data_IF_139208185366
#
_entry.id   IF_139208185366
#
_cell.length_a   1.000
_cell.length_b   1.000
_cell.length_c   1.000
_cell.angle_alpha   90.00
_cell.angle_beta   90.00
_cell.angle_gamma   90.00
#
_symmetry.space_group_name_H-M   'P 1'
#
loop_
_entity.id
_entity.type
_entity.pdbx_description
1 polymer ?
#
# COMPACT_ATOMS: atom_id res chain seq x y z
N UNK A 1 -20.69 -10.84 14.74
CA UNK A 1 -21.11 -9.57 15.36
C UNK A 1 -20.47 -8.71 15.28
N UNK A 2 -20.89 -7.63 14.53
CA UNK A 2 -20.55 -6.14 14.31
C UNK A 2 -21.12 -5.65 16.10
N UNK A 3 -19.93 -5.02 16.31
CA UNK A 3 -19.75 -4.01 17.70
C UNK A 3 -20.35 -2.78 17.16
N UNK A 4 -21.48 -2.18 16.60
CA UNK A 4 -22.26 -1.58 16.78
C UNK A 4 -23.07 -1.21 17.95
N UNK A 5 -22.59 -0.44 19.08
CA UNK A 5 -23.09 0.38 20.20
C UNK A 5 -22.04 0.88 20.50
N UNK A 6 -21.41 2.79 20.05
CA UNK A 6 -21.17 3.75 21.30
C UNK A 6 -22.33 4.57 21.13
N UNK A 7 -23.29 5.17 20.83
CA UNK A 7 -24.29 6.02 21.69
C UNK A 7 -24.38 7.40 20.49
N UNK A 8 -23.86 7.05 19.42
CA UNK A 8 -24.47 8.43 18.55
C UNK A 8 -23.94 7.55 16.77
N UNK A 9 -25.58 7.15 16.34
CA UNK A 9 -25.74 7.17 14.94
C UNK A 9 -24.38 7.81 14.05
N UNK A 10 -23.45 8.20 13.82
CA UNK A 10 -22.49 9.30 13.39
C UNK A 10 -22.98 8.89 11.45
N UNK A 11 -23.03 9.72 11.05
CA UNK A 11 -22.75 9.79 9.75
C UNK A 11 -21.79 9.09 8.80
N UNK A 12 -20.42 9.93 9.62
CA UNK A 12 -19.05 10.14 8.55
C UNK A 12 -18.13 9.13 9.82
N UNK A 13 -17.18 8.12 10.11
CA UNK A 13 -16.35 7.11 10.49
C UNK A 13 -15.24 8.16 9.99
N UNK A 14 -14.12 7.65 10.72
CA UNK A 14 -12.88 7.89 10.73
C UNK A 14 -11.88 7.11 9.96
N UNK A 15 -12.16 5.70 11.27
CA UNK A 15 -11.46 5.01 11.24
C UNK A 15 -12.16 3.67 11.66
N UNK A 16 -12.24 2.12 10.66
CA UNK A 16 -13.02 1.06 11.19
C UNK A 16 -11.92 0.13 11.28
N UNK A 17 -12.09 -0.16 12.31
CA UNK A 17 -11.19 -1.57 13.20
C UNK A 17 -11.59 -2.63 12.71
N UNK A 18 -11.54 -4.02 11.51
CA UNK A 18 -11.88 -5.21 11.71
C UNK A 18 -10.47 -5.72 12.21
N UNK A 19 -11.18 -7.36 12.47
CA UNK A 19 -10.38 -8.23 12.53
C UNK A 19 -9.18 -8.53 11.95
N UNK A 20 -9.33 -8.19 10.62
CA UNK A 20 -7.84 -8.19 9.79
C UNK A 20 -7.68 -7.12 9.19
N UNK A 21 -8.29 -6.02 9.41
CA UNK A 21 -7.43 -4.44 8.43
C UNK A 21 -7.89 -3.51 9.91
N UNK A 22 -7.43 -2.66 10.03
CA UNK A 22 -7.45 -1.00 9.93
C UNK A 22 -7.56 -1.00 8.88
N UNK A 23 -8.91 -0.04 8.65
CA UNK A 23 -9.13 1.19 7.29
C UNK A 23 -9.27 2.50 8.14
N UNK A 24 -8.53 3.44 7.75
CA UNK A 24 -8.24 4.30 8.05
C UNK A 24 -8.27 5.70 7.41
N UNK A 25 -9.26 6.57 7.38
CA UNK A 25 -9.17 8.25 6.44
C UNK A 25 -8.18 8.86 7.17
N UNK A 26 -7.53 10.09 5.92
CA UNK A 26 -6.37 10.46 6.23
C UNK A 26 -6.06 11.53 5.29
N UNK A 27 -6.09 13.21 5.22
CA UNK A 27 -5.90 13.59 4.43
C UNK A 27 -4.33 13.07 3.53
N UNK A 28 -4.68 13.15 2.41
CA UNK A 28 -3.30 13.12 1.31
C UNK A 28 -3.39 13.92 0.27
N UNK A 29 -2.24 13.87 -0.20
CA UNK A 29 -2.28 14.65 -1.43
C UNK A 29 -3.03 13.97 -2.66
N UNK A 30 -3.92 14.68 -3.76
CA UNK A 30 -4.11 13.30 -4.71
C UNK A 30 -3.30 12.98 -5.74
N UNK A 31 -2.26 14.05 -6.04
CA UNK A 31 -0.79 13.33 -6.63
C UNK A 31 -0.17 12.24 -6.14
N UNK A 32 -0.63 11.69 -4.77
CA UNK A 32 0.42 10.97 -4.39
C UNK A 32 -0.26 9.33 -4.89
N UNK A 33 -1.30 9.02 -4.39
CA UNK A 33 -2.10 7.74 -4.73
C UNK A 33 -1.84 7.84 -6.19
N UNK A 34 -1.79 8.92 -7.14
CA UNK A 34 -2.10 9.18 -8.54
C UNK A 34 -0.82 8.94 -8.89
N UNK A 35 0.49 8.80 -8.74
CA UNK A 35 1.85 8.19 -8.73
C UNK A 35 2.26 7.08 -8.35
N UNK A 36 1.39 6.53 -7.50
CA UNK A 36 1.39 5.20 -7.04
C UNK A 36 0.66 4.22 -8.03
N UNK A 37 -0.64 4.12 -8.27
CA UNK A 37 -1.07 4.23 -10.11
C UNK A 37 -0.49 3.99 -11.05
N UNK A 38 0.63 5.25 -11.22
CA UNK A 38 1.35 5.15 -12.61
C UNK A 38 2.60 4.03 -11.95
N UNK A 39 3.11 3.92 -10.83
CA UNK A 39 4.38 3.17 -10.81
C UNK A 39 3.59 1.74 -10.68
N UNK A 40 2.42 1.57 -10.20
CA UNK A 40 1.84 0.15 -10.17
C UNK A 40 0.28 0.21 -10.41
N UNK A 41 -0.51 0.01 -11.69
CA UNK A 41 -1.76 0.14 -11.20
C UNK A 41 -2.33 -0.78 -10.13
N UNK A 42 -3.40 -0.16 -9.48
CA UNK A 42 -3.95 -0.85 -8.07
C UNK A 42 -3.46 -0.39 -6.98
N UNK A 43 -2.05 0.09 -6.75
CA UNK A 43 -1.37 0.85 -5.18
C UNK A 43 -2.14 1.73 -4.88
N UNK A 44 -2.40 2.51 -5.61
CA UNK A 44 -2.94 3.96 -5.22
C UNK A 44 -4.65 3.76 -4.67
N UNK A 45 -5.53 2.72 -5.30
CA UNK A 45 -6.75 1.94 -5.10
C UNK A 45 -6.63 1.19 -2.95
N UNK A 46 -5.40 0.73 -3.29
CA UNK A 46 -4.93 0.00 -2.10
C UNK A 46 -4.54 1.22 -1.00
N UNK A 47 -3.79 2.21 -0.88
CA UNK A 47 -3.49 2.91 -0.01
C UNK A 47 -4.82 3.94 0.17
N UNK A 48 -6.34 3.83 -0.42
CA UNK A 48 -7.56 4.24 -0.61
C UNK A 48 -8.48 3.25 0.32
N UNK A 49 -8.01 2.21 0.80
CA UNK A 49 -8.31 0.74 0.94
C UNK A 49 -9.69 -0.06 0.41
N UNK A 50 -10.03 0.59 -1.15
CA UNK A 50 -10.37 -0.11 -2.12
C UNK A 50 -9.81 -1.14 -2.16
N UNK A 51 -9.44 -2.34 -1.30
CA UNK A 51 -8.45 -3.56 -1.49
C UNK A 51 -9.05 -4.43 -2.55
N UNK A 52 -10.57 -5.13 -2.72
CA UNK A 52 -10.83 -5.61 -3.50
C UNK A 52 -10.60 -5.02 -5.36
N UNK A 53 -10.41 -3.76 -5.78
CA UNK A 53 -10.47 -2.95 -6.62
C UNK A 53 -8.65 -3.03 -6.93
N UNK A 54 -7.83 -2.25 -5.71
CA UNK A 54 -6.48 -2.49 -5.98
C UNK A 54 -5.62 -3.78 -6.25
N UNK A 55 -6.31 -4.84 -5.86
CA UNK A 55 -5.98 -6.67 -5.95
C UNK A 55 -6.01 -6.67 -7.30
N UNK A 56 -7.13 -6.25 -7.50
CA UNK A 56 -7.61 -6.58 -9.09
C UNK A 56 -6.50 -6.23 -10.32
N UNK A 57 -6.77 -4.88 -9.72
CA UNK A 57 -5.99 -4.08 -11.01
C UNK A 57 -3.89 -4.47 -10.75
N UNK A 58 -3.19 -4.79 -10.06
CA UNK A 58 -2.47 -5.02 -9.08
C UNK A 58 -2.20 -6.46 -10.69
N UNK A 59 -2.94 -7.65 -10.05
CA UNK A 59 -2.54 -9.01 -10.50
C UNK A 59 -3.07 -8.81 -12.23
N UNK A 60 -3.97 -7.67 -12.99
CA UNK A 60 -4.06 -7.29 -14.01
C UNK A 60 -2.84 -6.40 -14.49
N UNK A 61 -1.92 -5.89 -14.09
CA UNK A 61 -1.06 -5.13 -14.05
C UNK A 61 0.38 -6.46 -14.43
N UNK A 62 0.23 -7.12 -13.97
CA UNK A 62 1.46 -8.78 -14.20
C UNK A 62 1.02 -9.27 -15.35
N UNK A 63 -0.54 -9.63 -15.53
CA UNK A 63 -1.16 -9.89 -16.45
C UNK A 63 -0.70 -9.45 -17.74
N UNK A 64 -0.88 -8.21 -17.85
CA UNK A 64 -0.67 -7.75 -19.03
C UNK A 64 0.50 -7.36 -19.27
N UNK A 65 1.07 -6.60 -18.64
CA UNK A 65 2.71 -6.33 -18.77
C UNK A 65 3.35 -7.51 -19.43
N UNK A 66 3.26 -8.61 -18.56
CA UNK A 66 4.28 -10.07 -18.91
C UNK A 66 3.79 -10.16 -19.97
N UNK A 67 2.57 -10.29 -20.80
CA UNK A 67 1.97 -10.71 -21.95
C UNK A 67 2.52 -9.44 -23.31
N UNK A 68 2.68 -8.24 -22.47
CA UNK A 68 2.67 -7.28 -23.45
C UNK A 68 4.43 -7.10 -22.97
N UNK A 69 5.02 -7.49 -22.37
CA UNK A 69 6.70 -7.11 -22.80
C UNK A 69 7.19 -5.74 -21.99
N UNK A 70 6.14 -4.98 -21.61
CA UNK A 70 6.67 -3.53 -21.28
C UNK A 70 7.61 -3.64 -20.44
N UNK A 71 7.70 -3.94 -19.46
CA UNK A 71 9.22 -3.92 -18.69
C UNK A 71 10.02 -4.43 -19.65
N UNK A 72 10.34 -5.22 -20.56
CA UNK A 72 11.08 -5.46 -21.16
C UNK A 72 11.48 -4.18 -22.07
N UNK A 73 10.80 -4.10 -22.59
CA UNK A 73 10.55 -3.18 -23.94
C UNK A 73 11.06 -1.61 -23.65
N UNK A 74 10.44 -1.46 -22.09
CA UNK A 74 10.91 -0.32 -21.25
C UNK A 74 12.74 -0.10 -21.01
N UNK A 75 13.38 -1.37 -20.78
CA UNK A 75 14.81 -1.49 -20.16
C UNK A 75 15.82 -1.10 -21.77
N UNK A 76 15.43 -1.80 -23.18
CA UNK A 76 15.50 -1.55 -24.07
C UNK A 76 15.72 -0.29 -24.76
N UNK A 77 14.61 0.15 -24.82
CA UNK A 77 14.02 2.04 -24.50
C UNK A 77 15.04 2.91 -23.86
N UNK A 78 15.04 2.62 -22.77
CA UNK A 78 15.97 3.61 -21.60
C UNK A 78 17.43 3.07 -22.05
N UNK A 79 18.03 1.87 -22.34
CA UNK A 79 19.03 1.78 -22.85
C UNK A 79 19.75 2.06 -24.50
N UNK A 80 18.63 2.72 -25.27
CA UNK A 80 19.04 3.12 -26.78
C UNK A 80 18.64 2.47 -27.89
N UNK A 81 18.40 0.85 -27.47
CA UNK A 81 17.74 -0.38 -28.17
C UNK A 81 16.66 -0.25 -28.59
N UNK A 82 16.57 0.44 -29.25
CA UNK A 82 15.05 1.15 -29.77
C UNK A 82 14.42 -0.21 -30.56
N UNK A 83 15.47 -1.19 -31.97
CA UNK A 83 14.62 -1.78 -32.48
C UNK A 83 14.32 -2.99 -31.58
N UNK A 84 15.39 -3.49 -30.85
CA UNK A 84 14.56 -4.78 -29.93
C UNK A 84 13.60 -4.04 -28.41
N UNK A 85 12.86 -2.78 -28.51
CA UNK A 85 12.17 -2.31 -27.91
C UNK A 85 10.93 -2.38 -28.73
N UNK A 86 10.91 -2.00 -30.19
CA UNK A 86 10.02 -2.50 -30.93
C UNK A 86 9.60 -4.04 -31.48
N UNK A 87 10.28 -4.94 -31.72
CA UNK A 87 10.62 -6.00 -31.53
C UNK A 87 10.10 -7.15 -30.69
N UNK A 88 10.40 -6.63 -28.96
CA UNK A 88 9.84 -7.84 -28.24
C UNK A 88 8.23 -7.12 -27.46
N UNK A 89 8.18 -5.75 -27.91
CA UNK A 89 7.05 -5.42 -27.44
C UNK A 89 5.63 -6.02 -27.82
N UNK A 90 4.41 -6.71 -27.24
CA UNK A 90 3.43 -7.38 -28.19
C UNK A 90 2.35 -5.95 -28.22
N UNK A 91 1.80 -5.29 -29.76
CA UNK A 91 1.10 -4.18 -29.68
C UNK A 91 -0.26 -4.26 -29.41
N UNK A 92 -0.92 -6.19 -29.38
CA UNK A 92 -2.31 -5.98 -29.07
C UNK A 92 -2.53 -5.83 -27.52
N UNK A 93 -1.39 -6.19 -27.03
CA UNK A 93 -1.48 -6.03 -25.32
C UNK A 93 -1.24 -4.93 -24.67
N UNK A 94 -0.18 -4.37 -25.27
CA UNK A 94 0.25 -2.93 -24.68
C UNK A 94 -0.75 -1.91 -25.02
N UNK A 95 -1.42 -2.06 -26.50
CA UNK A 95 -2.80 -0.90 -26.59
C UNK A 95 -3.59 -1.09 -25.67
N UNK A 96 -4.18 -2.61 -25.71
CA UNK A 96 -5.05 -2.87 -24.34
C UNK A 96 -4.61 -2.26 -22.74
N UNK A 97 -3.58 -1.97 -22.70
CA UNK A 97 -2.80 -1.79 -21.34
C UNK A 97 -3.32 -0.29 -21.20
N UNK A 98 -3.03 0.66 -22.09
CA UNK A 98 -2.96 2.40 -22.25
C UNK A 98 -4.29 2.17 -21.48
N UNK A 99 -5.90 1.99 -21.90
CA UNK A 99 -6.53 2.90 -21.15
C UNK A 99 -6.83 2.57 -19.46
N UNK A 100 -6.04 1.02 -19.67
CA UNK A 100 -6.43 0.92 -17.93
C UNK A 100 -5.68 1.41 -17.10
N UNK A 101 -4.56 1.83 -17.57
CA UNK A 101 -3.09 2.69 -17.21
C UNK A 101 -3.79 3.83 -16.80
N UNK A 102 -4.23 4.81 -17.75
CA UNK A 102 -4.67 6.02 -17.27
C UNK A 102 -5.84 6.04 -16.81
N UNK A 103 -6.82 5.18 -17.06
CA UNK A 103 -7.91 5.42 -15.80
C UNK A 103 -7.71 5.22 -14.78
N UNK A 104 -6.59 4.07 -14.07
CA UNK A 104 -5.78 3.92 -12.81
C UNK A 104 -5.63 4.97 -12.02
N UNK A 105 -5.02 5.75 -12.46
CA UNK A 105 -4.08 7.15 -11.92
C UNK A 105 -5.04 7.93 -11.88
N UNK A 106 -6.46 8.46 -13.35
CA UNK A 106 -7.23 9.33 -12.87
C UNK A 106 -7.81 8.92 -12.08
N UNK A 107 -8.41 7.44 -12.00
CA UNK A 107 -9.35 7.41 -10.76
C UNK A 107 -8.80 7.35 -9.70
N UNK A 108 -7.38 7.16 -9.23
CA UNK A 108 -6.39 7.28 -8.15
C UNK A 108 -6.49 8.44 -7.20
N UNK A 109 -6.23 9.56 -8.44
CA UNK A 109 -6.59 11.16 -8.16
C UNK A 109 -8.12 11.79 -7.81
N UNK A 110 -8.91 11.55 -8.36
CA UNK A 110 -10.06 12.38 -8.42
C UNK A 110 -10.97 10.94 -7.12
N UNK A 111 -10.83 10.20 -6.70
CA UNK A 111 -10.96 9.43 -5.39
C UNK A 111 -10.33 10.03 -4.17
N UNK A 112 -9.05 10.31 -4.11
CA UNK A 112 -8.53 11.21 -3.15
C UNK A 112 -8.92 12.35 -2.63
N UNK A 113 -9.17 13.06 -3.81
CA UNK A 113 -10.32 14.41 -3.86
C UNK A 113 -11.31 14.40 -2.78
N UNK A 114 -12.40 13.07 -3.03
CA UNK A 114 -13.84 12.95 -2.08
C UNK A 114 -12.89 12.31 -1.42
N UNK A 115 -12.22 11.50 -0.40
CA UNK A 115 -11.90 10.94 0.25
C UNK A 115 -11.80 11.79 1.53
N UNK A 116 -10.36 12.85 0.81
CA UNK A 116 -10.35 14.44 1.69
C UNK A 116 -11.50 14.62 1.84
N UNK A 117 -12.59 15.26 1.65
CA UNK A 117 -13.71 15.67 1.89
C UNK A 117 -14.33 14.77 3.16
N UNK A 118 -14.66 13.53 2.77
CA UNK A 118 -15.33 12.55 4.01
C UNK A 118 -14.44 12.61 5.34
N UNK A 119 -12.78 12.91 4.94
CA UNK A 119 -12.19 12.82 6.17
C UNK A 119 -12.57 14.48 7.29
N UNK A 120 -12.65 15.26 6.37
CA UNK A 120 -12.82 16.57 6.79
C UNK A 120 -14.50 16.36 7.69
N UNK A 121 -15.24 16.44 6.97
CA UNK A 121 -16.71 15.47 7.77
C UNK A 121 -16.64 14.65 8.79
N UNK A 122 -15.77 13.65 9.18
CA UNK A 122 -15.88 12.72 9.95
C UNK A 122 -15.09 13.35 11.05
N UNK A 123 -14.14 14.44 10.35
CA UNK A 123 -13.24 15.05 11.87
C UNK A 123 -14.36 15.82 12.57
N UNK A 124 -15.19 16.44 11.89
CA UNK A 124 -16.51 17.34 12.33
C UNK A 124 -17.33 16.56 13.58
N UNK A 125 -17.47 15.69 12.96
CA UNK A 125 -18.66 15.11 13.68
C UNK A 125 -17.78 14.07 14.86
N UNK A 126 -16.72 14.09 15.53
CA UNK A 126 -15.78 13.54 16.00
C UNK A 126 -16.43 12.06 16.90
N UNK A 127 -16.63 11.15 15.92
CA UNK A 127 -17.30 9.87 16.69
C UNK A 127 -16.26 9.54 17.45
N UNK A 128 -16.50 8.79 18.91
CA UNK A 128 -15.66 7.53 18.96
C UNK A 128 -14.76 6.80 18.43
N UNK A 129 -13.64 6.78 18.22
CA UNK A 129 -12.78 5.34 17.54
C UNK A 129 -12.97 4.26 18.31
N UNK A 130 -13.45 3.24 17.89
CA UNK A 130 -13.40 1.82 18.46
C UNK A 130 -11.49 1.28 18.50
N UNK A 131 -11.22 1.09 19.51
CA UNK A 131 -10.05 0.88 19.98
C UNK A 131 -9.15 -0.71 19.46
N UNK A 132 -10.32 -1.58 19.75
CA UNK A 132 -10.32 -2.77 19.58
C UNK A 132 -11.52 -3.78 18.49
N UNK A 133 -10.98 -5.01 17.97
CA UNK A 133 -11.93 -5.70 17.55
C UNK A 133 -11.35 -7.00 17.92
N UNK A 134 -12.49 -7.67 18.45
CA UNK A 134 -12.10 -9.01 18.75
C UNK A 134 -12.92 -10.61 17.91
N UNK A 135 -12.59 -11.35 17.23
CA UNK A 135 -12.97 -11.98 16.71
C UNK A 135 -12.66 -13.70 16.91
N UNK A 136 -13.17 -14.22 16.43
CA UNK A 136 -12.81 -16.00 16.73
C UNK A 136 -11.60 -16.26 16.03
N UNK A 137 -11.47 -15.50 15.27
CA UNK A 137 -10.19 -15.48 14.19
C UNK A 137 -8.66 -14.95 14.22
N UNK A 138 -8.97 -13.36 15.01
CA UNK A 138 -7.93 -12.64 15.41
C UNK A 138 -8.61 -11.14 16.11
N UNK A 139 -7.66 -11.14 16.97
CA UNK A 139 -7.59 -9.97 17.49
C UNK A 139 -6.90 -8.68 16.85
N UNK A 140 -7.78 -7.92 16.49
CA UNK A 140 -6.95 -6.54 15.97
C UNK A 140 -7.36 -5.37 16.98
N UNK A 141 -5.95 -4.61 17.52
CA UNK A 141 -6.64 -3.24 18.15
C UNK A 141 -5.72 -2.27 18.01
N UNK A 142 -5.98 -0.76 17.85
CA UNK A 142 -5.02 0.09 17.84
C UNK A 142 -4.25 0.18 18.52
N UNK A 143 -2.27 0.34 18.60
CA UNK A 143 -1.38 0.32 19.12
C UNK A 143 -0.46 1.48 18.81
N UNK A 144 0.26 1.72 19.73
CA UNK A 144 1.49 2.53 19.10
C UNK A 144 3.08 1.89 18.15
N UNK A 145 3.17 1.77 16.94
CA UNK A 145 3.85 1.44 16.40
C UNK A 145 5.01 2.18 15.51
N UNK A 146 6.38 1.71 15.56
CA UNK A 146 7.59 2.48 15.08
C UNK A 146 7.54 2.60 13.52
N UNK A 147 7.36 3.83 13.00
CA UNK A 147 7.44 4.02 11.71
C UNK A 147 8.39 3.19 10.76
N UNK A 148 9.86 3.57 11.57
CA UNK A 148 10.80 3.35 10.54
C UNK A 148 10.79 2.15 11.09
N UNK A 149 10.34 1.28 11.73
CA UNK A 149 10.53 -0.34 11.79
C UNK A 149 9.52 -1.07 11.04
N UNK A 150 8.36 -0.68 10.35
CA UNK A 150 7.49 -0.82 9.41
C UNK A 150 7.85 -0.50 7.87
N UNK A 151 8.43 0.38 7.83
CA UNK A 151 9.59 0.35 6.43
C UNK A 151 10.97 -0.02 6.30
N UNK A 152 11.56 -0.87 7.44
CA UNK A 152 12.99 -1.59 7.10
C UNK A 152 12.27 -3.00 6.85
N UNK A 153 10.85 -3.56 7.78
CA UNK A 153 10.44 -5.07 7.67
C UNK A 153 10.18 -4.79 5.82
N UNK A 154 9.55 -3.85 5.55
CA UNK A 154 8.99 -3.67 4.06
C UNK A 154 10.14 -3.61 3.04
N UNK A 155 11.19 -2.90 3.68
CA UNK A 155 12.34 -3.04 2.86
C UNK A 155 13.55 -4.70 2.39
N UNK A 156 13.29 -4.99 3.89
CA UNK A 156 13.82 -6.77 3.59
C UNK A 156 12.29 -7.46 3.13
N UNK A 157 11.40 -7.36 2.78
CA UNK A 157 10.44 -8.16 2.46
C UNK A 157 9.24 -7.08 2.37
N UNK A 158 9.04 -7.32 1.40
CA UNK A 158 7.75 -6.54 0.63
C UNK A 158 6.61 -7.50 1.34
N UNK A 159 5.31 -6.29 2.32
CA UNK A 159 4.38 -6.92 2.42
C UNK A 159 4.89 -6.85 4.18
N UNK A 160 5.71 -7.28 5.03
CA UNK A 160 5.69 -7.57 5.91
C UNK A 160 5.95 -6.45 7.00
N UNK A 161 6.19 -5.50 6.79
CA UNK A 161 5.66 -4.28 7.16
C UNK A 161 4.64 -4.14 6.99
N UNK A 162 3.11 -4.18 6.32
CA UNK A 162 2.50 -4.58 6.53
C UNK A 162 1.14 -5.53 7.49
N UNK A 163 1.94 -6.68 7.40
CA UNK A 163 1.55 -7.98 8.50
C UNK A 163 2.21 -7.11 10.01
N UNK A 164 3.37 -6.34 9.77
CA UNK A 164 3.63 -5.69 11.50
C UNK A 164 2.22 -4.81 11.52
N UNK A 165 1.74 -4.05 10.91
CA UNK A 165 0.74 -3.51 11.37
C UNK A 165 -0.69 -3.42 11.36
N UNK A 166 -0.76 -5.39 11.25
CA UNK A 166 -1.91 -5.67 11.15
C UNK A 166 -2.62 -6.13 10.08
N UNK A 167 -1.84 -5.70 8.95
CA UNK A 167 -3.30 -5.65 7.75
C UNK A 167 -2.80 -6.55 7.10
N UNK A 168 -3.53 -7.60 7.44
CA UNK A 168 -3.19 -9.21 7.11
C UNK A 168 -3.49 -9.14 5.68
N UNK A 169 -4.24 -8.76 4.66
CA UNK A 169 -4.98 -9.01 3.59
C UNK A 169 -3.67 -8.46 2.28
N UNK A 170 -3.11 -7.33 2.72
CA UNK A 170 -2.31 -6.06 2.05
C UNK A 170 -0.95 -7.23 2.21
N UNK A 171 -0.97 -7.53 3.55
CA UNK A 171 0.65 -8.12 3.67
C UNK A 171 1.11 -8.98 2.71
N UNK A 172 0.10 -10.08 3.01
CA UNK A 172 0.25 -11.65 2.42
C UNK A 172 -0.11 -11.16 1.00
N UNK A 173 -0.76 -10.48 0.61
CA UNK A 173 -0.63 -10.15 -1.12
C UNK A 173 0.87 -9.61 -1.98
N UNK A 174 1.13 -8.40 -1.01
CA UNK A 174 2.26 -7.72 -1.61
C UNK A 174 3.78 -9.15 -1.80
N UNK A 175 3.67 -9.57 -0.35
CA UNK A 175 4.15 -10.96 0.13
C UNK A 175 4.58 -11.96 -1.55
N UNK A 176 3.28 -12.11 -1.50
CA UNK A 176 2.92 -13.34 -2.59
C UNK A 176 3.44 -12.82 -4.11
N UNK A 177 3.10 -11.49 -4.06
CA UNK A 177 3.74 -10.86 -5.25
C UNK A 177 5.15 -10.51 -5.58
N UNK A 178 5.72 -10.40 -3.88
CA UNK A 178 7.62 -10.73 -3.84
C UNK A 178 7.96 -11.71 -4.49
N UNK A 179 7.03 -12.42 -3.54
CA UNK A 179 7.90 -14.30 -4.21
C UNK A 179 7.63 -14.65 -5.49
N UNK A 180 6.59 -14.20 -6.46
CA UNK A 180 6.41 -14.24 -7.50
C UNK A 180 7.56 -13.47 -8.51
N UNK A 181 7.72 -12.36 -8.32
CA UNK A 181 8.64 -11.90 -9.26
C UNK A 181 10.49 -11.96 -8.70
N UNK A 182 10.41 -12.57 -7.47
CA UNK A 182 11.94 -13.02 -6.95
C UNK A 182 12.40 -14.37 -7.79
N UNK A 183 10.98 -15.15 -7.72
CA UNK A 183 11.50 -16.58 -8.44
C UNK A 183 11.49 -16.23 -9.63
N UNK A 184 10.17 -15.51 -10.60
CA UNK A 184 10.60 -15.57 -12.29
C UNK A 184 11.92 -15.11 -12.51
N UNK A 185 12.21 -13.80 -11.76
CA UNK A 185 13.78 -12.84 -11.77
C UNK A 185 14.41 -13.32 -11.61
N UNK A 186 14.63 -14.68 -11.23
CA UNK A 186 16.03 -15.43 -10.29
C UNK A 186 16.61 -14.59 -10.14
N UNK A 187 16.05 -13.79 -8.55
CA UNK A 187 16.73 -12.37 -7.81
C UNK A 187 17.19 -13.11 -6.96
N UNK A 188 17.30 -14.57 -6.09
CA UNK A 188 17.88 -14.91 -5.33
C UNK A 188 19.29 -15.37 -5.66
N UNK A 189 19.50 -16.05 -6.85
CA UNK A 189 20.51 -16.43 -7.71
C UNK A 189 21.44 -15.69 -8.21
N UNK A 190 20.95 -14.39 -8.60
CA UNK A 190 21.63 -12.96 -9.48
C UNK A 190 22.31 -12.40 -8.03
N UNK A 191 21.66 -12.32 -7.08
CA UNK A 191 22.19 -11.88 -5.40
C UNK A 191 23.51 -12.91 -5.21
N UNK A 192 23.21 -13.91 -4.69
CA UNK A 192 24.26 -14.83 -4.72
C UNK A 192 25.06 -14.81 -5.41
N UNK A 193 25.27 -14.75 -6.80
CA UNK A 193 27.02 -14.50 -7.56
C UNK A 193 27.06 -13.08 -7.40
N UNK A 194 26.17 -12.05 -6.93
CA UNK A 194 26.76 -10.81 -6.62
C UNK A 194 27.50 -11.14 -5.48
N UNK A 195 27.00 -11.60 -4.31
CA UNK A 195 28.21 -11.58 -3.02
C UNK A 195 29.05 -12.50 -3.40
N UNK A 196 29.37 -13.45 -4.38
CA UNK A 196 30.73 -13.86 -4.56
C UNK A 196 31.63 -12.79 -5.51
N UNK A 197 31.06 -12.31 -6.11
CA UNK A 197 31.84 -11.53 -6.88
C UNK A 197 31.42 -11.45 -8.54
N UNK A 198 31.24 -12.39 -8.99
CA UNK A 198 30.22 -12.80 -10.44
C UNK A 198 29.37 -12.25 -10.85
N UNK A 199 29.84 -10.30 -11.02
CA UNK A 199 28.81 -9.80 -11.57
C UNK A 199 28.66 -10.11 -13.05
N UNK A 200 28.80 -10.47 -14.09
CA UNK A 200 28.51 -10.41 -15.32
C UNK A 200 27.16 -11.75 -15.44
N UNK A 201 28.08 -12.84 -14.62
CA UNK A 201 26.95 -14.13 -14.64
C UNK A 201 25.95 -13.77 -13.60
N UNK A 202 25.64 -12.90 -12.58
CA UNK A 202 24.58 -12.14 -12.27
C UNK A 202 23.58 -11.22 -12.98
N UNK A 203 24.15 -11.06 -13.65
CA UNK A 203 23.56 -9.93 -14.67
C UNK A 203 22.77 -10.89 -15.68
N UNK A 204 23.54 -11.86 -16.50
CA UNK A 204 22.99 -12.59 -17.51
C UNK A 204 22.03 -13.49 -16.99
N UNK A 205 21.66 -13.67 -15.58
CA UNK A 205 20.98 -14.51 -15.41
C UNK A 205 19.34 -14.45 -14.75
N UNK A 206 19.40 -12.99 -14.91
CA UNK A 206 18.06 -11.84 -14.66
C UNK A 206 17.07 -12.01 -15.36
N UNK A 207 16.16 -12.33 -14.98
CA UNK A 207 15.08 -11.94 -15.95
C UNK A 207 14.53 -10.29 -16.12
N UNK A 208 14.87 -9.46 -17.02
CA UNK A 208 14.49 -8.32 -17.18
C UNK A 208 12.92 -7.84 -17.04
N UNK A 209 12.44 -8.66 -17.01
CA UNK A 209 10.92 -8.54 -17.50
C UNK A 209 10.25 -8.64 -16.27
N UNK A 210 10.55 -9.69 -15.15
CA UNK A 210 10.07 -9.64 -13.92
C UNK A 210 10.85 -9.05 -12.88
N UNK A 211 12.39 -8.65 -13.23
CA UNK A 211 12.62 -7.90 -11.79
C UNK A 211 12.42 -6.62 -12.20
N UNK A 212 11.94 -5.59 -13.13
CA UNK A 212 11.44 -4.67 -13.39
C UNK A 212 10.23 -4.06 -12.81
N UNK A 213 9.22 -5.50 -12.32
CA UNK A 213 8.39 -4.73 -11.12
C UNK A 213 8.58 -4.58 -9.70
N UNK A 214 10.16 -4.77 -9.49
CA UNK A 214 10.86 -4.77 -7.90
C UNK A 214 11.06 -3.54 -7.78
N UNK A 215 11.58 -2.26 -8.34
CA UNK A 215 11.58 -1.26 -7.64
C UNK A 215 10.16 -0.50 -7.78
N UNK A 216 8.69 -0.88 -7.96
CA UNK A 216 7.77 0.01 -8.01
C UNK A 216 7.44 -0.73 -6.34
N UNK A 217 7.49 -2.31 -6.30
CA UNK A 217 6.77 -3.33 -5.40
C UNK A 217 7.06 -3.29 -3.87
N UNK A 218 8.90 -2.76 -3.95
CA UNK A 218 9.74 -2.69 -2.74
C UNK A 218 9.48 -0.36 -2.73
N UNK A 219 9.29 0.15 -3.46
CA UNK A 219 9.02 1.54 -2.83
C UNK A 219 7.72 1.92 -2.02
N UNK A 220 6.53 1.35 -3.03
CA UNK A 220 5.64 0.90 -3.14
C UNK A 220 4.97 0.68 -1.16
N UNK A 221 5.62 -0.78 -0.63
CA UNK A 221 5.78 -1.09 0.72
C UNK A 221 6.24 -1.04 1.49
N UNK A 222 7.47 0.10 1.61
CA UNK A 222 8.14 0.87 2.64
C UNK A 222 7.61 1.79 2.23
N UNK A 223 6.69 2.93 1.53
CA UNK A 223 6.33 3.79 1.73
C UNK A 223 4.69 3.83 2.35
N UNK A 224 4.16 2.69 1.91
CA UNK A 224 2.72 2.59 1.93
C UNK A 224 3.05 2.09 3.87
N UNK A 225 4.03 1.23 4.31
CA UNK A 225 3.76 0.68 5.93
C UNK A 225 4.42 1.94 6.84
N UNK A 226 5.39 2.68 6.09
CA UNK A 226 5.29 3.85 7.03
C UNK A 226 4.74 4.90 7.18
N UNK A 227 3.70 5.67 6.15
CA UNK A 227 2.55 6.13 5.98
C UNK A 227 1.27 5.56 6.49
N UNK A 228 1.27 4.46 6.80
CA UNK A 228 0.13 3.78 7.65
C UNK A 228 1.10 3.96 9.21
N UNK A 229 1.72 3.31 9.51
CA UNK A 229 2.42 3.11 10.67
C UNK A 229 2.09 5.06 11.54
N UNK A 230 2.58 5.66 10.84
CA UNK A 230 2.32 7.24 11.33
C UNK A 230 1.10 7.68 11.23
N UNK A 231 0.05 7.40 10.85
CA UNK A 231 -1.57 7.50 10.68
C UNK A 231 -2.25 6.70 11.81
N UNK A 232 -1.23 5.29 11.75
CA UNK A 232 -2.25 4.39 13.32
C UNK A 232 -1.63 5.13 14.72
N UNK A 233 -0.17 5.81 14.55
CA UNK A 233 -0.28 6.47 15.67
C UNK A 233 -0.39 7.77 16.36
N UNK A 234 -1.08 8.40 14.45
CA UNK A 234 -2.22 9.58 15.09
C UNK A 234 -3.50 9.10 15.52
N UNK A 235 -4.27 7.86 14.70
CA UNK A 235 -5.30 7.58 15.27
C UNK A 235 -5.50 7.63 16.72
N UNK A 236 -4.46 6.41 17.53
CA UNK A 236 -4.53 6.10 18.29
C UNK A 236 -4.54 6.86 19.17
N UNK A 237 -2.90 8.22 19.04
CA UNK A 237 -3.32 9.00 20.24
C UNK A 237 -4.14 10.12 20.47
N UNK A 238 -5.20 10.04 19.32
CA UNK A 238 -6.44 10.84 19.39
C UNK A 238 -7.76 9.93 20.27
N UNK A 239 -7.67 9.07 20.01
CA UNK A 239 -8.51 7.82 20.63
C UNK A 239 -8.18 8.12 21.97
N UNK A 240 -6.96 8.04 22.30
CA UNK A 240 -6.58 8.27 24.21
C UNK A 240 -6.88 9.76 24.57
N UNK A 241 -6.61 10.66 23.52
CA UNK A 241 -6.83 11.89 24.32
C UNK A 241 -8.08 12.10 24.23
N UNK A 242 -9.69 11.76 23.41
CA UNK A 242 -10.82 11.37 23.52
C UNK A 242 -11.07 10.65 25.17
N UNK A 243 -10.72 9.77 24.73
CA UNK A 243 -10.90 8.93 26.34
C UNK A 243 -10.50 9.41 27.38
N UNK A 244 -9.58 9.87 27.61
CA UNK A 244 -9.20 10.84 28.67
C UNK A 244 -9.72 12.28 28.97
N UNK A 245 -10.44 12.88 28.05
CA UNK A 245 -11.14 14.27 27.92
C UNK A 245 -12.25 13.89 28.09
N UNK A 246 -13.10 12.90 27.69
CA UNK A 246 -14.16 12.68 28.51
C UNK A 246 -14.85 11.81 29.80
N UNK A 247 -13.50 11.41 30.07
CA UNK A 247 -13.66 10.41 31.61
C UNK A 247 -13.05 11.13 32.83
N UNK A 248 -11.87 12.05 32.34
CA UNK A 248 -10.85 12.42 33.82
C UNK A 248 -10.26 13.88 33.52
N UNK A 249 -11.69 14.68 33.29
CA UNK A 249 -11.09 16.26 33.07
C UNK A 249 -10.88 16.82 35.01
N UNK A 250 -11.78 16.14 35.81
CA UNK A 250 -11.33 16.33 37.09
C UNK A 250 -9.53 16.05 37.33
N UNK A 251 -8.85 15.55 36.98
CA UNK A 251 -7.53 15.42 37.25
C UNK A 251 -6.60 16.50 36.47
N UNK A 252 -5.79 17.37 37.25
CA UNK A 252 -4.69 17.95 37.11
C UNK A 252 -3.80 18.02 35.68
N UNK A 253 -4.27 17.02 34.60
CA UNK A 253 -3.70 16.26 33.70
C UNK A 253 -3.58 17.53 32.69
N UNK A 254 -2.48 18.18 32.43
CA UNK A 254 -2.45 19.07 31.07
C UNK A 254 -2.41 18.72 29.63
N UNK A 255 -3.48 17.85 29.39
CA UNK A 255 -3.87 17.20 28.06
C UNK A 255 -3.40 17.75 26.88
N UNK A 256 -2.11 17.50 26.22
CA UNK A 256 -1.74 18.34 24.75
C UNK A 256 -2.58 18.08 23.95
N UNK A 257 -2.87 19.01 23.07
CA UNK A 257 -4.24 19.02 21.79
C UNK A 257 -3.33 18.73 20.60
N UNK A 258 -3.88 17.73 20.49
CA UNK A 258 -2.87 17.09 18.45
C UNK A 258 -3.42 18.19 18.13
N UNK A 259 -2.40 18.84 17.41
CA UNK A 259 -2.70 19.67 15.62
C UNK A 259 -1.99 18.93 15.03
#
# INVERSE_FOLDING_TARGET
MDTKSTGKNGRYYRAHVSSFNTNVLYLKTPWIPAWWSAAFPGAGHIIHGSYAKGFILFLWEFYVNVNAKINAAMVYSFTGQFEQAAEVINPQWALLYIPVYIASIWDSYRKTVDINKLYILAQHEKIPIVPYNLSSLALNFLDRRQPRLAAIWSALMPGMGHLYLKRLPVGFFLLVCWMVCSYYGNLLPAIHLLLIGNFKESISTLNIQWVLFMPSLYGFSIYESYVLAVEYNKLFKQEQYDFFKNNYQSLPLKLRKYT
#
